data_IF_897509821485
#
_entry.id   IF_897509821485
#
_cell.length_a   1.000
_cell.length_b   1.000
_cell.length_c   1.000
_cell.angle_alpha   90.00
_cell.angle_beta   90.00
_cell.angle_gamma   90.00
#
_symmetry.space_group_name_H-M   'P 1'
#
loop_
_entity.id
_entity.type
_entity.pdbx_description
1 polymer ?
#
# COMPACT_ATOMS: atom_id res chain seq x y z
N UNK A 1 -5.48 22.62 -1.17
CA UNK A 1 -6.31 21.16 -1.09
C UNK A 1 -6.09 19.49 -2.21
N UNK A 2 -5.29 20.40 -3.12
CA UNK A 2 -5.12 19.31 -4.08
C UNK A 2 -4.17 18.43 -4.40
N UNK A 3 -2.90 19.05 -3.91
CA UNK A 3 -1.51 17.91 -4.29
C UNK A 3 -1.40 16.96 -3.08
N UNK A 4 -1.72 17.09 -1.71
CA UNK A 4 -1.94 16.18 -0.34
C UNK A 4 -2.45 15.23 -1.08
N UNK A 5 -3.83 15.47 -1.39
CA UNK A 5 -4.95 14.66 -2.11
C UNK A 5 -4.38 13.76 -2.96
N UNK A 6 -3.67 13.91 -4.26
CA UNK A 6 -2.77 13.35 -5.28
C UNK A 6 -1.61 12.38 -4.82
N UNK A 7 -0.93 12.76 -3.54
CA UNK A 7 -0.13 11.65 -3.55
C UNK A 7 -0.56 10.92 -2.78
N UNK A 8 -1.76 11.29 -1.97
CA UNK A 8 -3.14 10.12 -0.76
C UNK A 8 -3.35 9.25 -1.94
N UNK A 9 -4.08 10.13 -3.23
CA UNK A 9 -4.35 8.70 -4.09
C UNK A 9 -3.30 8.15 -4.77
N UNK A 10 -2.53 8.46 -5.67
CA UNK A 10 -1.22 7.33 -6.04
C UNK A 10 -0.84 6.64 -5.09
N UNK A 11 -0.27 6.85 -4.04
CA UNK A 11 0.03 6.18 -2.78
C UNK A 11 -0.95 4.68 -2.28
N UNK A 12 -1.99 5.14 -2.74
CA UNK A 12 -3.20 4.48 -2.14
C UNK A 12 -3.30 3.42 -3.29
N UNK A 13 -3.92 3.31 -4.40
CA UNK A 13 -3.55 3.08 -5.36
C UNK A 13 -2.40 2.23 -5.81
N UNK A 14 -1.06 2.43 -5.62
CA UNK A 14 -0.14 1.54 -5.82
C UNK A 14 -0.20 0.56 -4.84
N UNK A 15 -0.83 1.13 -3.92
CA UNK A 15 -1.01 0.04 -2.42
C UNK A 15 -1.50 -1.05 -2.78
N UNK A 16 -2.58 -0.81 -3.22
CA UNK A 16 -3.57 -1.73 -3.49
C UNK A 16 -3.42 -2.50 -4.91
N UNK A 17 -2.49 -2.36 -5.96
CA UNK A 17 -2.33 -2.83 -6.95
C UNK A 17 -0.98 -3.98 -6.34
N UNK A 18 -0.39 -3.44 -5.12
CA UNK A 18 1.05 -4.19 -4.76
C UNK A 18 -0.02 -5.32 -4.18
N UNK A 19 -1.09 -5.36 -3.35
CA UNK A 19 -1.62 -6.06 -2.25
C UNK A 19 -2.03 -7.08 -3.31
N UNK A 20 -3.00 -6.57 -4.17
CA UNK A 20 -3.74 -7.47 -4.96
C UNK A 20 -2.64 -8.34 -6.17
N UNK A 21 -1.12 -7.84 -6.05
CA UNK A 21 -0.36 -8.80 -7.27
C UNK A 21 -0.17 -9.73 -5.63
N UNK A 22 0.11 -9.20 -5.10
CA UNK A 22 0.90 -10.53 -3.75
C UNK A 22 -0.50 -11.33 -3.16
N UNK A 23 -1.36 -11.14 -3.19
CA UNK A 23 -2.22 -12.18 -3.36
C UNK A 23 -2.31 -13.29 -4.21
N UNK A 24 -2.63 -12.72 -5.30
CA UNK A 24 -2.13 -13.99 -6.47
C UNK A 24 -1.09 -14.33 -6.51
N UNK A 25 -0.15 -14.32 -6.34
CA UNK A 25 1.12 -14.68 -6.64
C UNK A 25 1.78 -15.44 -5.51
N UNK A 26 1.04 -14.97 -3.84
CA UNK A 26 1.23 -15.27 -3.38
C UNK A 26 0.38 -16.16 -2.12
N UNK A 27 0.36 -17.68 -2.22
CA UNK A 27 -0.56 -18.23 -1.59
C UNK A 27 -0.78 -18.02 -0.10
N UNK A 28 0.20 -17.35 0.56
CA UNK A 28 0.65 -17.30 1.69
C UNK A 28 -0.43 -16.42 2.66
N UNK A 29 -1.27 -15.31 1.50
CA UNK A 29 -2.16 -14.46 1.52
C UNK A 29 -3.60 -14.92 1.74
N UNK A 30 -2.85 -16.15 0.90
CA UNK A 30 -5.27 -17.45 1.20
C UNK A 30 -5.06 -18.36 1.71
N UNK A 31 -4.14 -18.37 3.18
CA UNK A 31 -3.62 -19.21 3.84
C UNK A 31 -5.63 -19.29 4.67
N UNK A 32 -6.40 -20.26 4.72
CA UNK A 32 -7.64 -20.60 5.31
C UNK A 32 -7.00 -20.05 7.20
N UNK A 33 -7.93 -19.25 7.26
CA UNK A 33 -8.46 -19.15 9.12
C UNK A 33 -8.96 -20.20 9.70
N UNK A 34 -9.30 -21.04 10.62
CA UNK A 34 -9.81 -21.00 11.25
C UNK A 34 -10.88 -20.54 12.12
N UNK A 35 -10.43 -19.50 12.53
CA UNK A 35 -10.97 -18.27 12.89
C UNK A 35 -11.71 -17.30 12.38
N UNK A 36 -11.16 -17.10 11.10
CA UNK A 36 -11.43 -15.47 10.80
C UNK A 36 -11.51 -15.97 9.33
N UNK A 37 -12.72 -15.70 8.56
CA UNK A 37 -13.24 -15.43 7.06
C UNK A 37 -12.15 -14.68 6.52
N UNK A 38 -12.20 -14.97 4.91
CA UNK A 38 -10.97 -13.84 4.06
C UNK A 38 -11.82 -12.61 4.40
N UNK A 39 -12.73 -12.69 4.25
CA UNK A 39 -13.57 -10.93 4.45
C UNK A 39 -13.10 -10.19 5.89
N UNK A 40 -13.59 -11.45 6.73
CA UNK A 40 -13.08 -10.52 8.10
C UNK A 40 -11.65 -9.83 8.40
N UNK A 41 -11.26 -11.04 7.69
CA UNK A 41 -9.44 -10.35 7.71
C UNK A 41 -9.15 -9.18 6.75
N UNK A 42 -9.87 -9.29 5.46
CA UNK A 42 -9.88 -8.01 4.77
C UNK A 42 -10.52 -6.92 5.33
N UNK A 43 -12.15 -7.17 6.19
CA UNK A 43 -12.27 -5.58 6.76
C UNK A 43 -11.26 -5.48 7.86
N UNK A 44 -10.66 -6.15 8.94
CA UNK A 44 -9.79 -5.68 10.01
C UNK A 44 -8.71 -5.19 9.46
N UNK A 45 -8.43 -5.18 8.31
CA UNK A 45 -6.50 -5.25 7.59
C UNK A 45 -7.05 -3.88 7.07
N UNK A 46 -8.41 -3.41 6.63
CA UNK A 46 -8.73 -2.20 5.89
C UNK A 46 -10.00 -1.57 6.29
N UNK A 47 -10.02 -2.00 7.91
CA UNK A 47 -10.87 -0.88 8.75
C UNK A 47 -10.70 0.94 8.17
N UNK A 48 -8.93 1.10 8.56
CA UNK A 48 -8.71 2.38 9.07
C UNK A 48 -8.87 2.76 7.53
N UNK A 49 -9.11 2.48 6.13
CA UNK A 49 -8.76 2.59 4.55
C UNK A 49 -10.63 2.30 4.92
N UNK A 50 -11.66 1.83 5.42
CA UNK A 50 -12.98 1.73 5.17
C UNK A 50 -13.59 2.90 5.91
N UNK A 51 -13.59 3.00 7.24
CA UNK A 51 -13.66 4.51 7.91
C UNK A 51 -13.25 5.76 7.31
N UNK A 52 -12.11 5.47 6.65
CA UNK A 52 -11.45 7.06 5.67
C UNK A 52 -12.42 6.92 4.65
N UNK A 53 -13.15 6.26 4.37
CA UNK A 53 -14.08 6.58 3.02
C UNK A 53 -13.08 6.66 1.75
N UNK A 54 -12.11 6.27 1.66
CA UNK A 54 -11.11 6.54 0.64
C UNK A 54 -10.12 5.29 0.16
N UNK A 55 -10.56 4.87 -1.08
CA UNK A 55 -11.25 5.55 -2.26
C UNK A 55 -12.89 4.88 -1.70
N UNK A 56 -13.62 5.25 -2.68
CA UNK A 56 -15.03 5.53 -2.52
C UNK A 56 -15.54 3.76 -2.35
N UNK A 57 -15.41 3.50 -1.41
CA UNK A 57 -16.25 2.18 -0.91
C UNK A 57 -15.39 1.09 -1.61
N UNK A 58 -14.36 1.08 -0.98
CA UNK A 58 -13.46 -0.68 -1.67
C UNK A 58 -14.10 -1.77 -0.98
N UNK A 59 -14.95 -2.36 -1.75
CA UNK A 59 -15.66 -3.92 -1.02
C UNK A 59 -14.51 -4.68 -1.30
N UNK A 60 -14.83 -5.85 -0.24
CA UNK A 60 -13.63 -7.27 -0.27
C UNK A 60 -14.12 -7.85 -1.70
N UNK A 61 -15.24 -7.76 -2.39
CA UNK A 61 -15.15 -8.31 -3.79
C UNK A 61 -14.62 -7.27 -4.99
N UNK A 62 -14.77 -5.97 -5.18
CA UNK A 62 -14.20 -5.23 -5.91
C UNK A 62 -12.68 -5.08 -5.43
N UNK A 63 -11.93 -5.59 -4.35
CA UNK A 63 -10.59 -6.21 -3.88
C UNK A 63 -10.39 -7.60 -4.66
N UNK A 64 -10.95 -8.08 -4.59
CA UNK A 64 -11.00 -9.37 -4.77
C UNK A 64 -11.04 -9.76 -6.52
N UNK A 65 -11.62 -9.00 -6.79
CA UNK A 65 -11.62 -8.61 -8.37
C UNK A 65 -10.43 -8.18 -8.79
N UNK A 66 -9.97 -7.04 -8.46
CA UNK A 66 -8.82 -6.31 -8.74
C UNK A 66 -7.49 -7.55 -8.53
N UNK A 67 -7.62 -8.21 -7.32
CA UNK A 67 -6.64 -9.32 -7.02
C UNK A 67 -6.82 -10.68 -8.08
N UNK A 68 -7.53 -10.65 -9.17
CA UNK A 68 -7.78 -11.78 -9.60
C UNK A 68 -6.76 -11.25 -11.11
N UNK A 69 -6.96 -9.82 -11.43
CA UNK A 69 -6.22 -9.23 -12.44
C UNK A 69 -5.09 -8.93 -12.00
N UNK A 70 -4.83 -8.50 -11.27
CA UNK A 70 -3.09 -7.61 -11.13
C UNK A 70 -2.25 -9.25 -11.07
N UNK A 71 -1.08 -8.28 -11.42
CA UNK A 71 0.35 -9.02 -11.67
C UNK A 71 1.41 -8.31 -11.22
N UNK A 72 2.60 -8.81 -10.31
CA UNK A 72 3.11 -8.42 -9.86
C UNK A 72 4.28 -7.32 -10.77
N UNK A 73 4.51 -7.96 -12.13
CA UNK A 73 5.33 -7.63 -12.97
C UNK A 73 4.71 -5.73 -13.75
N UNK A 74 2.63 -5.93 -13.73
CA UNK A 74 2.22 -4.54 -13.80
C UNK A 74 2.82 -3.74 -13.04
N UNK A 75 2.15 -3.78 -11.63
CA UNK A 75 3.10 -2.95 -10.22
C UNK A 75 4.47 -2.51 -10.71
N UNK A 76 5.56 -3.58 -11.22
CA UNK A 76 6.77 -3.25 -11.42
C UNK A 76 6.74 -2.21 -12.23
N UNK A 77 6.23 -2.19 -13.40
CA UNK A 77 6.00 -1.39 -14.86
C UNK A 77 6.29 -0.04 -14.23
N UNK A 78 4.99 0.31 -13.15
CA UNK A 78 5.47 1.25 -13.38
C UNK A 78 5.39 1.57 -11.56
N UNK A 79 6.79 1.97 -11.11
CA UNK A 79 6.99 2.36 -10.22
C UNK A 79 6.73 4.38 -9.69
N UNK A 80 5.20 3.59 -9.41
CA UNK A 80 5.04 5.09 -8.64
C UNK A 80 5.16 5.39 -7.22
N UNK A 81 5.63 4.87 -6.55
CA UNK A 81 6.71 5.56 -5.65
C UNK A 81 7.92 5.52 -6.25
N UNK A 82 8.64 5.90 -7.05
CA UNK A 82 9.58 6.68 -7.65
C UNK A 82 9.00 7.86 -8.01
N UNK A 83 7.67 7.81 -8.91
CA UNK A 83 6.98 9.38 -9.19
C UNK A 83 6.86 9.97 -8.30
N UNK A 84 6.66 9.63 -7.10
CA UNK A 84 5.83 10.18 -5.65
C UNK A 84 7.47 11.36 -5.26
N UNK A 85 8.49 10.68 -4.75
CA UNK A 85 9.65 11.58 -4.94
C UNK A 85 9.98 12.85 -5.85
N UNK A 86 9.66 12.73 -7.12
CA UNK A 86 10.00 13.39 -8.17
C UNK A 86 9.25 14.58 -7.67
N UNK A 87 7.64 14.48 -6.79
CA UNK A 87 6.49 15.62 -7.00
C UNK A 87 6.80 16.02 -5.37
N UNK A 88 7.80 15.27 -3.95
CA UNK A 88 7.89 16.03 -3.09
C UNK A 88 8.39 16.84 -2.64
N UNK A 89 9.81 17.18 -3.21
CA UNK A 89 10.50 18.41 -3.55
C UNK A 89 9.44 20.22 -3.99
N UNK A 90 8.74 20.08 -4.66
CA UNK A 90 7.74 20.88 -5.50
C UNK A 90 6.34 21.38 -4.05
N UNK A 91 6.16 19.99 -3.39
CA UNK A 91 4.99 19.96 -2.40
C UNK A 91 5.62 20.62 -1.04
N UNK A 92 6.68 20.16 -0.52
CA UNK A 92 7.56 20.87 0.18
C UNK A 92 7.45 22.45 -0.04
N UNK A 93 8.07 23.05 -1.13
CA UNK A 93 8.19 24.32 -1.11
C UNK A 93 6.43 25.04 -1.51
N UNK A 94 5.54 24.02 -1.25
CA UNK A 94 4.58 24.54 -1.65
C UNK A 94 3.17 25.08 -0.23
N UNK A 95 4.14 24.26 0.78
CA UNK A 95 3.45 24.25 2.25
C UNK A 95 4.60 24.70 3.29
N UNK A 96 5.30 25.53 2.16
CA UNK A 96 6.26 25.83 3.47
C UNK A 96 5.74 27.14 5.09
N UNK A 97 4.44 27.37 4.82
CA UNK A 97 3.75 28.76 5.64
C UNK A 97 2.97 27.29 6.23
N UNK A 98 2.76 25.88 5.96
CA UNK A 98 1.77 25.24 7.22
C UNK A 98 2.48 23.51 7.47
N UNK A 99 3.37 24.03 8.29
CA UNK A 99 4.24 23.12 9.20
C UNK A 99 3.37 21.83 9.77
N UNK A 100 1.82 21.45 9.98
CA UNK A 100 0.86 20.33 9.89
C UNK A 100 1.15 19.59 8.42
N UNK A 101 0.63 20.27 7.25
CA UNK A 101 1.10 19.64 6.30
C UNK A 101 2.16 18.94 5.85
N UNK A 102 3.13 20.25 6.46
CA UNK A 102 4.46 19.37 6.28
C UNK A 102 4.89 18.23 7.28
N UNK A 103 4.37 18.19 7.67
CA UNK A 103 4.66 16.81 8.90
C UNK A 103 3.90 16.30 8.09
N UNK A 104 2.61 16.06 7.57
CA UNK A 104 1.36 15.03 7.16
C UNK A 104 2.38 14.22 5.78
N UNK A 105 2.76 15.43 5.18
CA UNK A 105 3.89 15.02 3.36
C UNK A 105 5.30 14.07 4.06
N UNK A 106 5.77 14.46 5.29
CA UNK A 106 6.35 13.26 5.75
C UNK A 106 6.38 12.31 6.17
N UNK A 107 5.20 11.94 6.89
CA UNK A 107 4.52 10.87 7.04
C UNK A 107 4.14 9.96 5.39
N UNK A 108 3.25 10.79 4.78
CA UNK A 108 3.48 10.27 3.10
C UNK A 108 4.55 9.80 2.80
N UNK A 109 5.93 10.40 2.67
CA UNK A 109 6.88 10.48 2.45
C UNK A 109 7.33 8.79 2.64
N UNK A 110 7.75 9.06 4.24
CA UNK A 110 8.11 7.83 4.58
C UNK A 110 6.83 6.80 4.02
N UNK A 111 5.70 6.29 4.09
CA UNK A 111 5.22 5.42 3.58
C UNK A 111 5.41 5.04 2.04
N UNK A 112 5.51 5.91 1.03
CA UNK A 112 6.00 5.59 -0.35
C UNK A 112 7.38 4.91 -0.23
N UNK A 113 8.28 5.32 0.57
CA UNK A 113 9.48 5.04 0.44
C UNK A 113 9.66 3.38 0.99
N UNK A 114 8.67 3.04 2.21
CA UNK A 114 8.88 1.59 3.29
C UNK A 114 7.99 0.79 1.85
N UNK A 115 7.36 1.41 1.14
CA UNK A 115 6.28 0.03 0.15
C UNK A 115 7.54 0.22 -1.25
N UNK A 116 8.34 1.12 -1.43
CA UNK A 116 9.14 0.99 -2.54
C UNK A 116 10.47 -0.04 -2.32
N UNK A 117 10.72 -0.19 -1.17
CA UNK A 117 11.37 -0.95 -0.86
C UNK A 117 11.34 -2.13 -0.59
N UNK A 118 10.09 -2.51 0.06
CA UNK A 118 9.33 -3.30 0.15
C UNK A 118 9.16 -4.07 -1.28
N UNK A 119 8.48 -3.66 -2.12
CA UNK A 119 8.24 -3.96 -3.37
C UNK A 119 9.66 -4.54 -4.09
N UNK A 120 10.66 -3.86 -4.13
CA UNK A 120 12.26 -4.04 -4.38
C UNK A 120 12.57 -5.10 -3.88
N UNK A 121 12.05 -5.67 -2.59
CA UNK A 121 12.53 -6.68 -2.03
C UNK A 121 11.70 -8.03 -2.24
N UNK A 122 10.69 -8.19 -2.34
CA UNK A 122 9.51 -9.03 -2.87
C UNK A 122 10.19 -9.17 -4.73
N UNK A 123 10.01 -8.31 -5.39
CA UNK A 123 10.84 -8.16 -6.54
C UNK A 123 12.21 -8.93 -6.67
N UNK A 124 13.14 -9.20 -5.87
CA UNK A 124 14.26 -9.98 -5.54
C UNK A 124 14.24 -11.41 -5.48
N UNK A 125 13.50 -11.08 -4.31
CA UNK A 125 13.04 -12.62 -3.62
C UNK A 125 12.22 -13.83 -4.09
N UNK A 126 11.86 -12.69 -4.80
CA UNK A 126 10.36 -13.55 -5.63
C UNK A 126 8.66 -13.99 -4.38
N UNK A 127 7.54 -13.20 -5.09
CA UNK A 127 6.72 -13.38 -4.62
C UNK A 127 6.20 -14.19 -3.67
N UNK A 128 6.89 -15.70 -4.38
CA UNK A 128 5.72 -17.49 -4.34
C UNK A 128 7.07 -17.67 -2.75
N UNK A 129 8.64 -16.75 -2.54
CA UNK A 129 9.11 -17.55 -1.77
C UNK A 129 8.44 -17.85 -0.32
N UNK A 130 8.74 -19.39 0.15
CA UNK A 130 7.87 -19.29 1.29
C UNK A 130 8.77 -18.90 2.48
N UNK A 131 9.54 -18.69 2.56
CA UNK A 131 10.24 -18.06 3.60
C UNK A 131 10.06 -16.70 3.73
N UNK A 132 9.31 -15.87 2.57
CA UNK A 132 8.93 -14.36 2.80
C UNK A 132 7.92 -14.27 3.72
N UNK A 133 7.78 -13.39 4.72
CA UNK A 133 6.61 -13.33 5.16
C UNK A 133 6.25 -11.84 4.99
N UNK A 134 5.37 -11.45 4.53
CA UNK A 134 4.32 -10.02 3.70
C UNK A 134 3.72 -10.04 5.19
N UNK A 135 3.69 -8.54 5.76
CA UNK A 135 2.35 -7.66 6.79
C UNK A 135 2.35 -6.60 6.25
N UNK A 136 1.40 -6.16 6.49
CA UNK A 136 1.30 -4.75 6.68
C UNK A 136 0.94 -3.43 7.45
N UNK A 137 1.30 -2.88 8.16
CA UNK A 137 1.18 -2.36 9.36
C UNK A 137 0.87 -0.82 9.00
N UNK A 138 0.20 -0.10 10.38
CA UNK A 138 -0.10 1.84 9.91
C UNK A 138 0.89 2.50 10.66
N UNK A 139 2.10 2.41 10.61
CA UNK A 139 3.09 2.78 11.49
C UNK A 139 3.75 4.33 11.54
N UNK A 140 3.97 4.97 10.05
CA UNK A 140 3.87 6.27 9.90
C UNK A 140 2.60 7.12 9.22
N UNK A 141 1.69 6.83 8.95
CA UNK A 141 0.17 7.51 8.59
C UNK A 141 -1.15 6.43 9.38
N UNK A 142 -1.60 6.96 9.61
CA UNK A 142 -3.32 6.38 10.37
C UNK A 142 -3.79 5.80 8.75
N UNK A 143 -3.86 6.24 7.53
CA UNK A 143 -4.62 5.81 6.74
C UNK A 143 -3.67 5.54 5.68
N UNK A 144 -2.63 5.09 5.73
CA UNK A 144 -1.68 4.04 4.81
C UNK A 144 -1.12 2.93 5.39
N UNK A 145 -1.36 2.20 4.92
CA UNK A 145 -0.55 1.11 5.54
C UNK A 145 1.07 0.85 4.85
N UNK A 146 1.60 0.62 5.13
CA UNK A 146 3.36 -0.27 5.19
C UNK A 146 3.29 -1.29 4.45
N UNK A 147 3.81 -2.09 3.78
CA UNK A 147 4.38 -3.93 3.76
C UNK A 147 5.57 -3.42 4.11
N UNK A 148 5.30 -4.39 5.31
CA UNK A 148 6.54 -5.17 6.28
C UNK A 148 6.98 -6.65 5.72
N UNK A 149 8.30 -6.45 5.15
CA UNK A 149 8.63 -8.07 4.46
C UNK A 149 9.63 -8.34 5.37
N UNK A 150 9.79 -9.68 6.23
CA UNK A 150 10.51 -10.66 7.07
C UNK A 150 10.52 -11.65 6.83
N UNK A 151 12.19 -11.87 6.73
CA UNK A 151 12.20 -13.85 6.52
C UNK A 151 12.29 -14.73 7.74
N UNK A 152 11.15 -15.74 7.71
CA UNK A 152 10.87 -16.81 8.55
C UNK A 152 12.13 -17.50 9.08
#
# INVERSE_FOLDING_TARGET
>A
MFIASVLCSIIRRTFNELLAALRKESKSFQSPSIFNTEQERFMQHFDLLQKAQIPECITYYSFKEAAAQAYMADVMKYNFFKEIQKIIPSLKGSFASEPEKLAELRQIEQVAEHNRIALNIINHVGASDPKLRVSFEFTHHPHFAVAVVKRS
#
